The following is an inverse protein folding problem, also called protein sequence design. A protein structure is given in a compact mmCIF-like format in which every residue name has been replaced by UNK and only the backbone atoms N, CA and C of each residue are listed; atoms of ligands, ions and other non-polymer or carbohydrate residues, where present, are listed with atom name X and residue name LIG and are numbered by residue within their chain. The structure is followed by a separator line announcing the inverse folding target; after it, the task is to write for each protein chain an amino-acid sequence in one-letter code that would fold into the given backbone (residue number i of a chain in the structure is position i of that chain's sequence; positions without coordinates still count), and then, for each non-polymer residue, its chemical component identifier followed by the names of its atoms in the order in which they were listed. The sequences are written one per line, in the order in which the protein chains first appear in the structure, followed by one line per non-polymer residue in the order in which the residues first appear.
data_IF_713509989309
#
_entry.id   IF_713509989309
#
_cell.length_a   1.000
_cell.length_b   1.000
_cell.length_c   1.000
_cell.angle_alpha   90.00
_cell.angle_beta   90.00
_cell.angle_gamma   90.00
#
_symmetry.space_group_name_H-M   'P 1'
#
loop_
_entity.id
_entity.type
_entity.pdbx_description
1 polymer ?
#
# COMPACT_ATOMS: atom_id res chain seq x y z
N UNK A 1 1.62 11.99 -22.16
CA UNK A 1 2.33 11.00 -21.03
C UNK A 1 1.05 12.52 -19.84
N UNK A 2 0.31 12.19 -19.06
CA UNK A 2 -0.70 12.89 -18.13
C UNK A 2 0.93 13.41 -16.91
N UNK A 3 1.28 14.78 -16.29
CA UNK A 3 2.19 15.13 -15.78
C UNK A 3 1.63 15.36 -14.03
N UNK A 4 1.72 14.30 -13.80
CA UNK A 4 1.48 14.16 -11.84
C UNK A 4 2.48 14.78 -11.16
N UNK A 5 2.30 15.61 -10.61
CA UNK A 5 3.68 16.15 -9.48
C UNK A 5 3.91 14.93 -8.01
N UNK A 6 5.26 14.46 -8.16
CA UNK A 6 5.64 13.72 -6.79
C UNK A 6 5.75 12.24 -7.44
N UNK A 7 5.59 11.19 -6.30
CA UNK A 7 5.57 9.91 -6.11
C UNK A 7 4.61 9.13 -6.26
N UNK A 8 4.00 8.67 -7.05
CA UNK A 8 2.49 7.77 -6.97
C UNK A 8 2.85 6.22 -6.82
N UNK A 9 2.30 6.18 -5.69
CA UNK A 9 2.55 4.52 -5.17
C UNK A 9 2.03 3.76 -5.67
N UNK A 10 0.30 3.88 -5.47
CA UNK A 10 -0.84 2.95 -6.01
C UNK A 10 -1.27 3.90 -6.55
N UNK A 11 -2.36 2.84 -7.34
CA UNK A 11 -3.53 4.01 -8.01
C UNK A 11 -4.92 2.76 -8.03
N UNK A 12 -6.22 3.37 -8.02
CA UNK A 12 -7.07 2.40 -7.74
C UNK A 12 -8.20 3.36 -8.80
N UNK A 13 -9.40 2.41 -9.42
CA UNK A 13 -9.88 3.41 -11.10
C UNK A 13 -11.36 2.76 -10.29
N UNK A 14 -12.64 3.99 -10.41
CA UNK A 14 -13.61 3.91 -10.59
C UNK A 14 -13.94 3.88 -11.65
N UNK A 15 -14.39 2.57 -12.66
CA UNK A 15 -15.02 2.60 -13.61
C UNK A 15 -16.52 2.71 -14.60
N UNK A 16 -17.10 2.78 -13.44
CA UNK A 16 -18.53 3.50 -13.37
C UNK A 16 -17.98 5.23 -13.72
N UNK A 17 -17.77 5.72 -12.46
CA UNK A 17 -17.16 7.36 -12.91
C UNK A 17 -16.05 8.17 -13.87
N UNK A 18 -15.52 6.54 -14.45
CA UNK A 18 -14.23 6.94 -15.43
C UNK A 18 -13.18 7.67 -14.59
N UNK A 19 -12.98 7.55 -13.17
CA UNK A 19 -11.91 7.95 -12.26
C UNK A 19 -10.76 7.34 -11.89
N UNK A 20 -9.61 7.75 -11.71
CA UNK A 20 -8.18 7.08 -11.17
C UNK A 20 -7.79 7.91 -9.60
N UNK A 21 -7.91 6.95 -8.71
CA UNK A 21 -7.69 7.69 -7.70
C UNK A 21 -6.11 7.18 -7.33
N UNK A 22 -5.15 8.43 -6.44
CA UNK A 22 -3.94 7.53 -6.56
C UNK A 22 -3.06 8.72 -5.28
N UNK A 23 -2.17 7.52 -4.80
CA UNK A 23 -1.61 8.06 -3.44
C UNK A 23 -0.18 8.70 -3.70
N UNK A 24 0.03 9.78 -3.35
CA UNK A 24 0.92 10.48 -3.72
C UNK A 24 2.33 10.60 -2.41
N UNK A 25 3.24 9.35 -2.63
CA UNK A 25 3.48 9.65 -1.50
C UNK A 25 4.65 11.01 -0.81
N UNK A 26 5.51 11.39 -2.21
CA UNK A 26 6.22 12.46 -1.27
C UNK A 26 5.54 13.88 -0.95
N UNK A 27 4.07 13.88 -1.15
CA UNK A 27 3.25 14.88 -0.64
C UNK A 27 2.42 14.87 0.52
N UNK A 28 2.68 13.35 0.63
CA UNK A 28 1.09 13.12 1.80
C UNK A 28 -0.19 13.42 1.38
N UNK A 29 -0.43 12.81 0.09
CA UNK A 29 -2.06 13.00 -0.48
C UNK A 29 -2.61 12.14 -1.46
N UNK A 30 -3.93 12.37 -1.56
CA UNK A 30 -4.29 11.70 -2.93
C UNK A 30 -4.83 12.72 -3.48
N UNK A 31 -4.60 12.16 -4.84
CA UNK A 31 -5.32 12.62 -5.97
C UNK A 31 -6.05 12.16 -6.89
N UNK A 32 -7.58 12.64 -7.20
CA UNK A 32 -7.83 11.94 -8.24
C UNK A 32 -8.06 12.54 -9.51
N UNK A 33 -7.66 11.86 -10.79
CA UNK A 33 -7.82 12.36 -12.13
C UNK A 33 -8.94 11.72 -12.50
N UNK A 34 -9.27 12.41 -14.09
CA UNK A 34 -10.49 11.43 -14.79
C UNK A 34 -9.24 10.44 -15.74
N UNK A 35 -9.75 9.55 -15.74
CA UNK A 35 -8.94 7.98 -16.23
C UNK A 35 -8.28 8.63 -18.00
N UNK A 36 -8.61 9.60 -18.41
CA UNK A 36 -8.24 9.57 -20.05
C UNK A 36 -7.58 10.80 -19.58
N UNK A 37 -7.22 11.81 -18.35
CA UNK A 37 -6.26 12.83 -18.00
C UNK A 37 -5.03 12.50 -18.61
N UNK A 38 -5.11 14.24 -19.52
CA UNK A 38 -3.36 13.71 -20.34
C UNK A 38 -2.64 15.70 -19.80
N UNK A 39 -1.33 15.54 -20.43
CA UNK A 39 -0.63 16.60 -20.30
C UNK A 39 -0.84 17.08 -18.89
N UNK A 40 -0.99 18.37 -18.84
CA UNK A 40 -0.93 18.99 -17.65
C UNK A 40 -2.39 18.97 -17.02
N UNK A 41 -3.13 18.50 -17.26
CA UNK A 41 -4.50 19.08 -16.54
C UNK A 41 -4.13 17.94 -15.27
N UNK A 42 -5.20 19.36 -14.66
CA UNK A 42 -5.20 18.88 -12.87
C UNK A 42 -5.96 17.90 -12.75
N UNK A 43 -6.00 17.74 -11.29
CA UNK A 43 -7.06 16.53 -10.76
C UNK A 43 -8.43 17.07 -10.67
N UNK A 44 -9.04 16.59 -10.44
CA UNK A 44 -10.53 16.73 -10.74
C UNK A 44 -10.90 16.93 -8.69
N UNK A 45 -10.23 16.25 -8.12
CA UNK A 45 -9.93 16.48 -6.31
C UNK A 45 -8.76 16.43 -6.00
N UNK A 46 -8.38 16.81 -4.91
CA UNK A 46 -7.01 16.35 -3.79
C UNK A 46 -7.86 16.36 -2.56
N UNK A 47 -7.07 15.49 -1.67
CA UNK A 47 -6.90 14.94 -0.25
C UNK A 47 -5.55 15.32 0.10
N UNK A 48 -5.85 16.53 0.90
CA UNK A 48 -4.18 17.13 1.34
C UNK A 48 -4.60 17.68 2.49
N UNK A 49 -3.50 17.42 3.71
CA UNK A 49 -3.38 18.97 5.26
C UNK A 49 -3.35 17.90 6.06
N UNK A 50 -3.14 18.53 7.21
CA UNK A 50 -2.76 17.55 8.84
C UNK A 50 -4.12 17.24 9.14
N UNK A 51 -5.25 17.37 8.85
CA UNK A 51 -6.28 16.54 9.12
C UNK A 51 -6.61 15.47 8.45
N UNK A 52 -5.94 15.23 7.77
CA UNK A 52 -6.07 14.10 6.82
C UNK A 52 -5.42 12.85 7.42
N UNK A 53 -4.45 13.06 7.83
CA UNK A 53 -3.70 12.07 8.43
C UNK A 53 -3.19 10.82 7.57
N UNK A 54 -3.20 11.36 6.40
CA UNK A 54 -2.29 10.72 5.17
C UNK A 54 -0.38 11.50 6.15
N UNK A 55 -0.07 9.98 5.92
CA UNK A 55 1.28 9.68 6.61
C UNK A 55 2.35 8.89 5.54
N UNK A 56 3.42 9.31 4.55
CA UNK A 56 3.45 8.38 3.89
C UNK A 56 2.62 7.30 3.16
N UNK A 57 1.11 7.59 2.54
CA UNK A 57 0.34 6.75 2.16
C UNK A 57 1.13 6.56 1.25
N UNK A 58 0.59 4.78 0.78
CA UNK A 58 1.08 3.98 0.14
C UNK A 58 0.13 3.30 -1.06
N UNK A 59 -0.66 2.41 -0.01
CA UNK A 59 -1.67 1.77 -0.77
C UNK A 59 -2.81 2.41 -0.83
N UNK A 60 -3.95 1.56 -1.79
CA UNK A 60 -5.23 2.53 -1.83
C UNK A 60 -5.88 1.41 -2.07
N UNK A 61 -7.19 1.54 -1.82
CA UNK A 61 -8.57 0.53 -2.37
C UNK A 61 -9.35 1.14 -2.14
N UNK A 62 -10.46 0.95 -2.77
CA UNK A 62 -11.95 1.57 -3.53
C UNK A 62 -13.18 0.15 -2.64
N UNK A 63 -14.12 1.03 -2.17
CA UNK A 63 -15.06 0.54 -1.91
C UNK A 63 -16.53 0.82 -2.77
N UNK A 64 -16.42 0.56 -3.60
CA UNK A 64 -17.22 1.64 -5.05
C UNK A 64 -18.59 1.53 -4.30
N UNK A 65 -19.59 0.04 -3.60
CA UNK A 65 -20.55 0.38 -3.00
C UNK A 65 -21.40 1.56 -2.04
N UNK A 66 -20.12 0.66 -1.26
CA UNK A 66 -20.12 1.94 0.16
C UNK A 66 -19.62 3.47 -0.08
N UNK A 67 -18.94 3.85 -0.69
CA UNK A 67 -18.02 4.90 -1.83
C UNK A 67 -17.22 5.18 -0.31
N UNK A 68 -16.44 4.26 -0.22
CA UNK A 68 -15.01 4.57 0.63
C UNK A 68 -13.77 4.44 -0.01
N UNK A 69 -13.14 5.08 0.08
CA UNK A 69 -11.33 5.22 -0.13
C UNK A 69 -10.76 4.22 1.41
N UNK A 70 -9.96 3.39 1.32
CA UNK A 70 -8.74 2.78 2.48
C UNK A 70 -7.73 3.79 1.58
N UNK A 71 -6.80 3.77 2.47
CA UNK A 71 -5.71 4.15 2.41
C UNK A 71 -4.47 3.75 3.41
N UNK A 72 -3.20 2.95 3.10
CA UNK A 72 -2.26 2.37 4.53
C UNK A 72 -1.22 3.84 4.21
N UNK A 73 -0.99 4.02 5.83
CA UNK A 73 0.05 4.71 5.93
C UNK A 73 1.70 4.11 6.50
N UNK A 74 2.94 4.62 5.72
CA UNK A 74 3.64 4.05 6.57
C UNK A 74 4.15 4.64 8.27
N UNK A 75 4.11 5.86 7.98
CA UNK A 75 4.04 6.85 9.29
C UNK A 75 5.03 8.23 9.13
N UNK A 76 5.50 7.83 8.14
CA UNK A 76 6.13 9.17 8.20
C UNK A 76 5.48 10.66 7.83
N UNK A 77 5.33 11.26 8.81
CA UNK A 77 5.01 12.99 8.35
C UNK A 77 5.32 13.63 8.22
N UNK A 78 5.41 14.45 7.23
CA UNK A 78 5.78 15.51 6.66
C UNK A 78 4.20 16.82 7.00
N UNK A 79 4.41 17.75 8.36
CA UNK A 79 3.54 18.57 8.56
C UNK A 79 3.83 19.92 8.66
N UNK A 80 3.13 20.91 8.64
CA UNK A 80 3.02 22.28 8.88
C UNK A 80 2.84 22.08 10.33
N UNK A 81 3.49 22.97 11.26
CA UNK A 81 2.90 23.49 12.80
C UNK A 81 2.44 24.47 12.76
N UNK A 82 1.14 24.83 13.21
CA UNK A 82 0.49 25.92 13.99
C UNK A 82 1.44 27.13 14.18
N UNK A 83 1.54 28.59 13.38
CA UNK A 83 2.37 29.45 14.25
C UNK A 83 3.89 29.46 13.47
N UNK A 84 4.50 28.04 12.81
CA UNK A 84 5.44 28.43 12.78
C UNK A 84 6.11 28.16 11.20
N UNK A 85 6.67 29.38 10.43
CA UNK A 85 7.25 28.71 8.83
C UNK A 85 7.97 27.56 9.05
N UNK A 86 7.56 26.74 8.15
CA UNK A 86 8.16 25.57 7.67
C UNK A 86 7.64 23.94 7.67
N UNK A 87 8.22 23.06 7.24
CA UNK A 87 8.04 21.77 7.26
C UNK A 87 8.60 20.92 8.50
N UNK A 88 7.58 19.87 9.12
CA UNK A 88 8.72 19.55 10.14
C UNK A 88 8.31 17.79 9.98
N UNK A 89 9.13 17.16 10.52
CA UNK A 89 9.16 15.61 10.60
C UNK A 89 8.89 15.11 11.71
N UNK A 90 7.39 13.82 12.01
CA UNK A 90 7.64 13.20 12.88
C UNK A 90 6.96 11.73 12.26
N UNK A 91 7.44 10.91 13.14
CA UNK A 91 7.02 9.71 13.13
C UNK A 91 5.60 9.28 13.78
N UNK A 92 4.98 8.65 13.41
CA UNK A 92 3.20 8.14 13.10
C UNK A 92 3.84 6.55 13.04
N UNK A 93 2.44 5.51 13.88
CA UNK A 93 2.71 4.18 13.68
C UNK A 93 2.01 4.11 12.60
N UNK A 94 2.11 3.09 12.15
CA UNK A 94 1.46 2.62 10.48
C UNK A 94 -0.04 2.40 10.74
N UNK A 95 -1.16 2.97 9.61
CA UNK A 95 -2.12 2.95 10.13
C UNK A 95 -2.90 2.74 8.63
N UNK A 96 -4.04 2.50 8.40
CA UNK A 96 -5.42 2.74 7.09
C UNK A 96 -6.12 3.56 7.79
N UNK A 97 -6.15 4.83 7.13
CA UNK A 97 -7.70 5.71 7.06
C UNK A 97 -8.41 5.76 6.22
N UNK A 98 -9.35 5.56 6.18
CA UNK A 98 -10.70 5.70 5.65
C UNK A 98 -11.20 7.24 5.35
N UNK A 99 -11.93 7.17 4.12
CA UNK A 99 -12.35 8.66 3.50
C UNK A 99 -13.46 8.22 3.12
N UNK A 100 -14.63 9.20 2.36
CA UNK A 100 -15.40 9.38 1.75
C UNK A 100 -15.16 9.05 0.48
N UNK A 101 -15.64 8.31 -0.66
CA UNK A 101 -14.96 8.76 -1.85
C UNK A 101 -15.30 10.27 -2.78
N UNK A 102 -15.97 10.62 -2.34
CA UNK A 102 -15.99 11.98 -2.55
C UNK A 102 -15.10 13.28 -1.81
N UNK A 103 -14.43 13.14 -1.33
CA UNK A 103 -13.80 13.79 -0.03
C UNK A 103 -13.04 14.62 -1.40
N UNK A 104 -12.32 15.74 -0.56
CA UNK A 104 -11.65 16.98 -0.93
C UNK A 104 -11.21 17.70 0.02
N UNK A 105 -10.06 18.31 -0.04
CA UNK A 105 -9.45 19.35 0.84
C UNK A 105 -8.98 18.54 2.01
N UNK A 106 -8.55 19.43 3.18
CA UNK A 106 -8.21 19.38 4.62
C UNK A 106 -9.52 18.07 5.01
N UNK A 107 -9.63 17.06 4.87
CA UNK A 107 -10.77 16.62 5.53
C UNK A 107 -10.17 15.13 6.80
N UNK A 108 -10.58 14.94 7.96
CA UNK A 108 -10.49 14.15 8.69
C UNK A 108 -11.46 12.47 8.03
N UNK A 109 -10.47 11.77 8.45
CA UNK A 109 -10.85 10.35 7.91
C UNK A 109 -11.90 9.87 8.80
N UNK A 110 -12.68 8.85 8.14
CA UNK A 110 -14.38 8.93 8.74
C UNK A 110 -14.01 7.56 9.97
N UNK A 111 -12.81 6.78 9.60
CA UNK A 111 -12.06 5.91 10.96
C UNK A 111 -10.85 5.62 10.56
N UNK A 112 -9.69 5.04 11.65
CA UNK A 112 -8.67 4.60 11.79
C UNK A 112 -8.83 3.37 12.16
N UNK A 113 -8.09 2.30 11.37
CA UNK A 113 -7.15 1.65 11.97
C UNK A 113 -5.85 1.72 12.14
N UNK A 114 -4.84 1.15 13.61
CA UNK A 114 -4.23 1.99 13.74
C UNK A 114 -3.54 0.97 15.46
N UNK A 115 -2.42 0.58 15.43
CA UNK A 115 -2.35 0.20 16.64
C UNK A 115 -1.32 -0.51 16.99
N UNK A 116 -1.26 -1.45 17.93
CA UNK A 116 0.26 -2.92 17.85
C UNK A 116 -0.33 -4.07 17.76
N UNK A 117 -1.91 -4.47 17.85
CA UNK A 117 -2.81 -5.60 17.75
C UNK A 117 -2.69 -5.42 16.01
N UNK A 118 -2.74 -4.56 15.19
CA UNK A 118 -3.23 -4.44 14.18
C UNK A 118 -1.95 -5.04 12.87
N UNK A 119 -0.76 -5.25 13.60
CA UNK A 119 0.03 -5.52 13.19
C UNK A 119 1.31 -5.46 12.25
N UNK A 120 0.70 -4.36 11.76
CA UNK A 120 0.77 -3.43 10.53
C UNK A 120 3.04 -3.07 10.57
N UNK A 121 3.63 -3.56 10.26
CA UNK A 121 4.92 -3.41 9.92
C UNK A 121 5.22 -3.16 8.05
N UNK A 122 5.68 -1.61 7.71
CA UNK A 122 5.40 -1.56 6.51
C UNK A 122 4.14 -1.88 5.78
N UNK A 123 3.19 -1.45 5.84
CA UNK A 123 2.03 -1.83 5.17
C UNK A 123 2.21 -1.02 3.24
N UNK A 124 2.18 -1.79 2.29
CA UNK A 124 2.18 -1.11 1.47
C UNK A 124 0.79 -1.59 0.28
N UNK A 125 0.81 -1.89 -0.95
CA UNK A 125 -0.25 -1.56 -1.82
C UNK A 125 -1.38 -2.69 -1.10
N UNK A 126 -2.41 -2.39 -1.08
CA UNK A 126 -3.88 -3.01 -0.61
C UNK A 126 -4.59 -3.05 -1.50
N UNK A 127 -5.22 -4.20 -1.56
CA UNK A 127 -6.64 -4.97 -2.45
C UNK A 127 -7.69 -5.15 -2.00
N UNK A 128 -9.27 -4.75 -2.20
CA UNK A 128 -10.41 -4.50 -2.00
C UNK A 128 -11.40 -5.93 -2.13
N UNK A 129 -11.80 -6.64 -1.46
CA UNK A 129 -12.47 -7.77 -1.81
C UNK A 129 -13.89 -7.28 -1.54
N UNK A 130 -14.54 -6.58 -2.80
CA UNK A 130 -16.44 -6.41 -2.74
C UNK A 130 -17.17 -7.48 -1.98
N UNK A 131 -17.07 -8.76 -2.28
CA UNK A 131 -18.41 -9.42 -1.97
C UNK A 131 -18.17 -10.06 -0.31
N UNK A 132 -16.80 -9.85 0.10
CA UNK A 132 -16.38 -10.27 1.20
C UNK A 132 -16.13 -9.35 2.04
N UNK A 133 -16.20 -8.06 1.61
CA UNK A 133 -16.18 -7.07 2.72
C UNK A 133 -14.52 -7.02 3.47
N UNK A 134 -13.55 -6.89 2.72
CA UNK A 134 -12.26 -7.65 3.23
C UNK A 134 -10.81 -6.99 2.37
N UNK A 135 -10.31 -6.05 3.25
CA UNK A 135 -9.13 -5.41 3.02
C UNK A 135 -7.69 -6.08 3.04
N UNK A 136 -7.36 -6.84 1.72
CA UNK A 136 -5.78 -7.33 1.77
C UNK A 136 -5.22 -6.06 1.92
N UNK A 137 -3.94 -6.32 2.54
CA UNK A 137 -2.57 -5.16 2.72
C UNK A 137 -1.22 -6.45 2.81
N UNK A 138 -0.45 -6.09 1.58
CA UNK A 138 0.99 -6.09 1.95
C UNK A 138 1.54 -5.57 3.36
N UNK A 139 2.01 -6.63 3.58
CA UNK A 139 2.71 -6.39 4.83
C UNK A 139 4.67 -6.45 4.55
N UNK A 140 4.98 -5.66 4.37
CA UNK A 140 6.54 -5.74 3.52
C UNK A 140 7.33 -6.46 4.38
N UNK A 141 7.54 -5.71 5.44
CA UNK A 141 8.51 -6.04 6.45
C UNK A 141 8.48 -7.10 6.94
N UNK A 142 6.92 -7.54 7.03
CA UNK A 142 6.87 -8.58 7.93
C UNK A 142 6.50 -9.91 7.33
N UNK A 143 6.78 -9.50 5.61
CA UNK A 143 6.86 -10.77 4.76
C UNK A 143 5.43 -11.57 5.21
N UNK A 144 4.13 -10.58 5.42
CA UNK A 144 2.94 -11.16 5.71
C UNK A 144 2.01 -10.51 4.20
N UNK A 145 1.26 -11.57 4.18
CA UNK A 145 -0.48 -10.39 4.40
C UNK A 145 -1.04 -10.48 5.29
N UNK A 146 -1.82 -9.38 5.54
CA UNK A 146 -2.85 -8.79 6.49
C UNK A 146 -4.24 -8.95 5.88
N UNK A 147 -5.73 -9.27 6.72
CA UNK A 147 -6.67 -9.23 6.47
C UNK A 147 -7.47 -8.49 7.27
N UNK A 148 -8.23 -7.46 6.98
CA UNK A 148 -8.96 -6.66 8.11
C UNK A 148 -10.67 -6.85 7.11
N UNK A 149 -11.38 -6.86 8.35
CA UNK A 149 -12.92 -6.10 7.57
C UNK A 149 -13.04 -4.80 6.93
N UNK A 150 -13.60 -4.63 5.88
CA UNK A 150 -13.96 -3.45 5.79
C UNK A 150 -14.39 -2.21 6.76
N UNK A 151 -15.18 -2.71 7.59
CA UNK A 151 -15.56 -2.74 9.03
C UNK A 151 -14.86 -2.25 10.20
N UNK A 152 -13.34 -2.67 10.49
CA UNK A 152 -12.95 -2.63 11.47
C UNK A 152 -12.02 -0.84 11.80
N UNK A 153 -11.86 -0.62 12.96
CA UNK A 153 -11.55 0.61 13.56
C UNK A 153 -10.52 0.49 14.71
N UNK A 154 -9.66 1.32 15.26
CA UNK A 154 -8.74 1.48 15.80
C UNK A 154 -7.90 0.43 16.19
N UNK A 155 -7.63 0.08 17.03
CA UNK A 155 -6.87 -0.84 17.69
C UNK A 155 -7.11 -2.99 17.32
N UNK A 156 -7.40 -2.77 16.04
CA UNK A 156 -8.18 -3.93 15.56
C UNK A 156 -6.48 -4.80 15.22
N UNK A 157 -7.47 -6.21 15.05
CA UNK A 157 -6.45 -7.34 14.99
C UNK A 157 -7.17 -7.92 13.30
N UNK A 158 -6.34 -8.12 12.59
CA UNK A 158 -5.91 -8.97 11.16
C UNK A 158 -7.52 -10.27 11.32
N UNK A 159 -8.66 -9.86 10.77
CA UNK A 159 -9.32 -11.39 10.54
C UNK A 159 -8.69 -12.66 10.38
N UNK A 160 -7.61 -12.58 9.38
CA UNK A 160 -6.84 -13.64 8.67
C UNK A 160 -5.21 -12.96 8.70
N UNK A 161 -4.15 -13.79 8.94
CA UNK A 161 -2.79 -13.37 8.49
C UNK A 161 -2.41 -14.60 7.39
N UNK A 162 -1.97 -14.30 6.64
CA UNK A 162 -1.06 -15.57 5.36
C UNK A 162 0.75 -15.00 6.17
N UNK A 163 1.10 -15.90 6.83
CA UNK A 163 2.49 -15.77 7.18
C UNK A 163 2.97 -17.13 7.58
N UNK A 164 4.62 -17.47 7.46
CA UNK A 164 4.96 -18.40 7.59
C UNK A 164 5.86 -18.92 6.48
N UNK A 165 6.92 -20.14 6.59
CA UNK A 165 7.57 -20.67 5.34
C UNK A 165 7.05 -20.56 4.73
N UNK A 166 6.18 -21.23 4.83
CA UNK A 166 5.19 -22.28 3.56
C UNK A 166 4.88 -21.52 2.68
N UNK A 167 4.35 -20.45 3.00
CA UNK A 167 3.66 -18.71 2.23
C UNK A 167 4.82 -19.04 0.90
N UNK A 168 6.25 -18.80 1.22
CA UNK A 168 6.80 -18.06 0.23
C UNK A 168 6.85 -16.71 0.03
N UNK A 169 6.06 -16.35 0.76
CA UNK A 169 6.19 -14.54 1.31
C UNK A 169 7.15 -13.85 1.25
N UNK A 170 8.15 -13.04 0.38
CA UNK A 170 9.34 -12.85 0.81
C UNK A 170 8.94 -10.84 0.31
N UNK A 171 9.00 -10.04 1.15
CA UNK A 171 8.89 -8.82 1.00
C UNK A 171 8.02 -8.22 -0.10
N UNK A 172 6.72 -8.37 0.45
CA UNK A 172 5.53 -8.20 -0.59
C UNK A 172 5.31 -6.73 -0.88
N UNK A 173 5.83 -6.30 -2.14
CA UNK A 173 5.49 -4.61 -2.33
C UNK A 173 4.26 -4.29 -2.64
N UNK A 174 3.46 -5.41 -3.40
CA UNK A 174 2.26 -5.43 -4.55
C UNK A 174 1.30 -6.51 -4.39
N UNK A 175 0.12 -6.53 -4.24
CA UNK A 175 -0.93 -7.41 -4.05
C UNK A 175 -2.04 -6.87 -5.76
N UNK A 176 -2.77 -7.94 -5.94
CA UNK A 176 -3.91 -7.81 -6.40
C UNK A 176 -4.64 -9.22 -6.35
N UNK A 177 -6.27 -8.34 -6.24
CA UNK A 177 -7.08 -9.75 -6.45
C UNK A 177 -7.93 -9.88 -7.88
N UNK A 178 -8.27 -11.26 -7.90
CA UNK A 178 -8.81 -12.00 -8.80
C UNK A 178 -10.15 -12.28 -8.20
N UNK A 179 -11.54 -11.38 -7.64
CA UNK A 179 -12.77 -11.34 -6.93
C UNK A 179 -13.80 -12.75 -7.63
N UNK A 180 -13.00 -13.12 -8.98
CA UNK A 180 -14.06 -14.18 -9.40
C UNK A 180 -13.24 -15.42 -9.29
N UNK A 181 -12.33 -15.42 -9.61
CA UNK A 181 -11.64 -16.81 -9.22
C UNK A 181 -11.12 -17.23 -7.82
N UNK A 182 -11.24 -16.08 -7.17
CA UNK A 182 -11.05 -16.10 -5.42
C UNK A 182 -9.57 -15.99 -5.52
N UNK A 183 -8.67 -15.17 -6.14
CA UNK A 183 -7.17 -15.83 -6.07
C UNK A 183 -6.91 -14.17 -5.90
N UNK A 184 -6.02 -14.52 -4.69
CA UNK A 184 -5.27 -13.32 -4.52
C UNK A 184 -3.97 -13.58 -5.02
N UNK A 185 -2.86 -12.76 -5.28
CA UNK A 185 -1.45 -12.63 -6.30
C UNK A 185 -0.83 -11.76 -5.54
N UNK A 186 0.20 -12.33 -4.76
CA UNK A 186 1.24 -11.52 -3.99
C UNK A 186 3.19 -11.49 -4.92
N UNK A 187 2.70 -10.14 -5.56
CA UNK A 187 4.45 -10.13 -5.91
C UNK A 187 5.57 -10.31 -4.61
N UNK A 188 6.84 -10.81 -5.05
CA UNK A 188 7.86 -11.26 -4.15
C UNK A 188 8.68 -10.17 -4.34
N UNK A 189 9.17 -9.30 -3.50
CA UNK A 189 10.29 -8.38 -4.23
C UNK A 189 11.45 -9.29 -3.83
N UNK A 190 11.83 -9.80 -2.58
CA UNK A 190 13.14 -10.62 -2.20
C UNK A 190 13.33 -12.20 -3.01
N UNK A 191 12.32 -12.65 -4.08
CA UNK A 191 12.32 -13.65 -4.53
C UNK A 191 11.70 -13.33 -6.25
N UNK A 192 12.06 -13.70 -6.74
CA UNK A 192 11.77 -13.48 -8.39
C UNK A 192 10.22 -14.12 -8.86
N UNK A 193 9.20 -13.99 -8.36
CA UNK A 193 7.95 -14.94 -7.86
C UNK A 193 7.25 -14.16 -7.47
N UNK A 194 5.59 -14.83 -8.05
CA UNK A 194 4.47 -14.14 -7.63
C UNK A 194 3.73 -15.71 -7.22
N UNK A 195 3.62 -15.68 -5.93
CA UNK A 195 2.74 -16.37 -5.01
C UNK A 195 1.41 -16.34 -5.29
N UNK A 196 0.24 -16.79 -5.17
CA UNK A 196 -1.28 -16.85 -5.23
C UNK A 196 -1.90 -18.07 -4.37
N UNK A 197 -2.44 -17.36 -3.67
CA UNK A 197 -3.37 -17.98 -2.76
C UNK A 197 -4.91 -17.71 -2.84
N UNK A 198 -5.91 -18.76 -2.25
CA UNK A 198 -7.16 -18.69 -2.08
C UNK A 198 -7.26 -17.15 -1.48
N UNK A 199 -7.94 -16.47 -1.62
CA UNK A 199 -8.53 -14.96 -0.86
C UNK A 199 -9.45 -15.41 0.80
N UNK A 200 -9.59 -17.02 0.99
CA UNK A 200 -9.70 -17.32 1.89
C UNK A 200 -8.35 -17.74 2.81
N UNK A 201 -7.51 -17.66 2.27
CA UNK A 201 -5.90 -18.46 3.30
C UNK A 201 -5.77 -17.56 4.33
N UNK A 202 -5.41 -18.43 5.48
CA UNK A 202 -4.92 -18.07 6.38
C UNK A 202 -3.87 -18.87 6.92
N UNK A 203 -2.58 -18.32 7.53
CA UNK A 203 -1.70 -19.16 8.42
C UNK A 203 -0.91 -19.21 7.50
N UNK A 204 0.14 -20.02 7.51
CA UNK A 204 1.41 -20.95 7.05
C UNK A 204 1.02 -21.79 6.02
N UNK A 205 0.67 -21.20 4.98
CA UNK A 205 -0.45 -22.05 3.59
C UNK A 205 0.55 -22.42 2.54
N UNK A 206 0.45 -23.43 1.82
CA UNK A 206 1.46 -23.45 0.64
C UNK A 206 0.56 -22.69 -0.38
N UNK A 207 1.18 -21.69 -1.59
CA UNK A 207 0.55 -21.41 -2.95
C UNK A 207 -0.13 -22.26 -3.41
N UNK A 208 -0.80 -22.03 -3.56
CA UNK A 208 -2.17 -22.77 -5.32
C UNK A 208 -1.27 -22.91 -6.09
N UNK A 209 -0.19 -22.14 -6.61
CA UNK A 209 0.81 -22.00 -7.53
C UNK A 209 1.35 -21.05 -7.65
N UNK A 210 2.84 -20.87 -7.90
CA UNK A 210 4.13 -19.84 -8.22
C UNK A 210 4.35 -19.70 -9.24
N UNK A 211 3.87 -18.91 -9.95
CA UNK A 211 5.08 -17.94 -11.23
C UNK A 211 6.05 -17.23 -11.06
N UNK A 212 7.37 -17.81 -11.83
CA UNK A 212 8.44 -17.48 -11.06
C UNK A 212 9.27 -16.92 -12.31
N UNK A 213 10.09 -15.99 -12.28
CA UNK A 213 11.01 -15.13 -13.20
C UNK A 213 12.08 -15.58 -13.40
N UNK A 214 12.61 -16.62 -12.27
CA UNK A 214 14.01 -17.05 -12.04
C UNK A 214 13.90 -18.53 -11.29
N UNK A 215 15.06 -18.98 -11.02
CA UNK A 215 15.35 -20.76 -10.35
C UNK A 215 14.32 -20.50 -9.08
N UNK A 216 14.28 -21.52 -8.79
CA UNK A 216 13.90 -21.82 -7.85
C UNK A 216 14.62 -21.58 -6.13
N UNK A 217 15.22 -21.20 -5.21
CA UNK A 217 15.58 -20.45 -4.59
C UNK A 217 16.69 -19.48 -4.76
N UNK A 218 16.70 -18.63 -6.23
CA UNK A 218 16.29 -16.70 -6.38
C UNK A 218 16.45 -16.17 -5.63
N UNK A 219 17.56 -15.50 -4.97
CA UNK A 219 17.29 -14.31 -4.28
C UNK A 219 17.19 -12.90 -4.98
N UNK A 220 15.78 -12.28 -4.89
CA UNK A 220 15.59 -11.16 -5.24
C UNK A 220 16.79 -9.87 -5.11
N UNK A 221 17.62 -9.00 -5.24
CA UNK A 221 18.01 -8.25 -5.32
C UNK A 221 17.36 -6.59 -4.50
N UNK A 222 16.46 -6.82 -4.66
CA UNK A 222 15.27 -5.69 -3.90
C UNK A 222 15.53 -4.61 -4.24
N UNK A 223 16.67 -4.43 -5.01
CA UNK A 223 16.31 -2.64 -5.37
C UNK A 223 16.30 -2.51 -6.86
N UNK A 224 15.22 -1.64 -7.16
CA UNK A 224 15.44 -1.26 -8.63
C UNK A 224 15.74 -0.23 -9.17
N UNK A 225 16.72 0.87 -8.01
CA UNK A 225 17.67 1.90 -9.07
C UNK A 225 18.52 2.35 -7.91
N UNK A 226 19.58 1.75 -7.95
CA UNK A 226 20.75 2.59 -7.06
C UNK A 226 21.50 3.36 -6.96
N UNK A 227 21.16 4.29 -6.15
CA UNK A 227 21.92 6.08 -6.73
C UNK A 227 23.07 5.53 -6.33
N UNK A 228 23.50 5.02 -5.19
CA UNK A 228 24.44 5.05 -4.93
C UNK A 228 25.41 3.66 -4.62
N UNK A 229 26.66 3.19 -4.79
CA UNK A 229 27.34 2.51 -4.39
C UNK A 229 28.86 2.41 -3.88
N UNK A 230 28.52 1.60 -2.61
CA UNK A 230 29.51 1.57 -2.16
C UNK A 230 30.61 -0.01 -2.01
N UNK A 231 31.80 -0.01 -2.22
CA UNK A 231 32.52 -1.23 -1.69
C UNK A 231 33.51 -1.18 -0.69
N UNK A 232 32.84 -2.12 0.14
CA UNK A 232 33.96 -2.80 1.35
C UNK A 232 35.06 -3.76 0.99
N UNK A 233 36.22 -3.05 1.10
CA UNK A 233 37.48 -4.21 0.57
C UNK A 233 38.09 -4.79 1.97
N UNK A 234 37.28 -4.67 2.86
CA UNK A 234 37.98 -5.55 3.95
C UNK A 234 36.53 -7.17 4.61
N UNK A 235 35.33 -6.63 3.39
CA UNK A 235 34.14 -7.53 3.30
C UNK A 235 34.35 -7.76 2.14
N UNK A 236 34.88 -7.40 1.37
CA UNK A 236 34.68 -8.21 -0.39
C UNK A 236 33.00 -7.76 -1.02
N UNK A 237 32.58 -6.58 -0.19
CA UNK A 237 31.10 -6.49 -0.36
C UNK A 237 30.90 -5.73 -1.38
N UNK A 238 29.74 -5.11 -1.90
CA UNK A 238 29.24 -3.94 -2.58
C UNK A 238 28.00 -3.99 -1.57
N UNK A 239 27.80 -2.54 -0.80
CA UNK A 239 27.14 -2.16 -0.16
C UNK A 239 26.23 -1.14 -1.03
N UNK A 240 24.46 -1.29 -1.30
CA UNK A 240 23.92 -0.35 -1.90
C UNK A 240 22.73 -0.04 -1.06
N UNK A 241 22.67 1.48 -1.00
CA UNK A 241 21.36 1.55 0.05
C UNK A 241 20.32 1.60 -1.05
N UNK A 242 19.25 0.39 -0.24
CA UNK A 242 17.73 1.29 -0.81
C UNK A 242 17.50 2.65 -0.13
#
# INVERSE_FOLDING_TARGET
ALNIPGHPFQMAADEEKQLLYMTIQSDNKIVVYRKQASGGEKPVRTIEGNDTQLEDPHGIALDLKNKLIFVSNFGNVDFKAAGRAGRFGKFEPPSITVYPMEASGNVKPLRVIEGPKTLMNWPAHMAFHEERQELFVANDADNSILVFRATDEGDSAPLRIIKGPKTGIKSPPGIALDGKLGELYVANMGTPSITVFSVTANGDVVPTRTIRGGPEGAVGLMIGNPGAVGYDTKREQILVPN
#
